data_IF_358314829001
#
_entry.id   IF_358314829001
#
_cell.length_a   1.000
_cell.length_b   1.000
_cell.length_c   1.000
_cell.angle_alpha   90.00
_cell.angle_beta   90.00
_cell.angle_gamma   90.00
#
_symmetry.space_group_name_H-M   'P 1'
#
loop_
_entity.id
_entity.type
_entity.pdbx_description
1 polymer ?
#
# COMPACT_ATOMS: atom_id res chain seq x y z
N UNK A 1 -4.08 47.58 32.10
CA UNK A 1 -4.83 46.83 30.66
C UNK A 1 -3.32 46.30 29.98
N UNK A 2 -3.56 45.13 29.30
CA UNK A 2 -2.66 44.40 28.32
C UNK A 2 -2.51 43.28 28.22
N UNK A 3 -3.70 42.41 29.16
CA UNK A 3 -3.97 40.49 29.01
C UNK A 3 -4.26 40.01 27.91
N UNK A 4 -4.60 40.62 27.14
CA UNK A 4 -5.27 40.63 25.60
C UNK A 4 -4.07 40.08 24.79
N UNK A 5 -3.17 40.51 24.84
CA UNK A 5 -2.18 39.88 23.63
C UNK A 5 -1.70 38.57 23.75
N UNK A 6 -1.58 37.76 25.08
CA UNK A 6 -1.24 36.86 25.25
C UNK A 6 -1.55 35.66 25.39
N UNK A 7 -3.17 36.28 25.44
CA UNK A 7 -3.97 34.93 24.65
C UNK A 7 -4.19 34.64 22.91
N UNK A 8 -4.17 35.71 22.27
CA UNK A 8 -3.97 35.71 20.97
C UNK A 8 -2.51 34.43 20.58
N UNK A 9 -1.29 35.09 20.86
CA UNK A 9 -0.36 34.31 20.62
C UNK A 9 -0.55 32.15 20.91
N UNK A 10 -1.25 31.85 22.19
CA UNK A 10 -1.58 31.00 22.77
C UNK A 10 -2.35 30.39 21.68
N UNK A 11 -3.64 31.13 21.17
CA UNK A 11 -4.49 30.55 20.40
C UNK A 11 -3.93 29.97 18.69
N UNK A 12 -2.91 31.06 18.33
CA UNK A 12 -2.05 30.58 17.08
C UNK A 12 -1.39 29.78 17.15
N UNK A 13 -0.65 29.56 18.63
CA UNK A 13 0.26 28.31 18.63
C UNK A 13 -0.08 27.26 19.04
N UNK A 14 -1.29 27.40 19.32
CA UNK A 14 -2.37 25.91 19.29
C UNK A 14 -2.89 25.47 18.22
N UNK A 15 -3.22 26.41 17.17
CA UNK A 15 -3.88 26.35 15.71
C UNK A 15 -2.74 25.96 14.79
N UNK A 16 -1.26 25.96 15.22
CA UNK A 16 -0.51 25.54 14.23
C UNK A 16 -0.09 23.94 14.85
N UNK A 17 0.42 24.15 16.23
CA UNK A 17 0.29 22.65 16.73
C UNK A 17 -0.43 21.55 15.53
N UNK A 18 -2.09 21.95 15.99
CA UNK A 18 -2.94 21.12 15.41
C UNK A 18 -2.65 20.56 13.61
N UNK A 19 -2.89 21.96 13.21
CA UNK A 19 -2.16 22.07 11.73
C UNK A 19 -1.37 21.47 10.98
N UNK A 20 0.02 21.15 11.89
CA UNK A 20 1.24 19.75 12.39
C UNK A 20 0.58 18.22 11.97
N UNK A 21 0.27 18.26 13.13
CA UNK A 21 -0.10 16.71 13.65
C UNK A 21 -1.15 16.41 12.75
N UNK A 22 -1.86 16.45 11.99
CA UNK A 22 -2.46 15.62 10.58
C UNK A 22 -1.46 15.09 9.84
N UNK A 23 -0.33 14.92 9.84
CA UNK A 23 0.72 13.83 9.45
C UNK A 23 0.60 12.75 9.74
N UNK A 24 0.67 12.75 10.87
CA UNK A 24 0.75 11.80 11.88
C UNK A 24 -0.34 10.36 11.81
N UNK A 25 -1.75 10.53 11.45
CA UNK A 25 -2.96 10.26 10.96
C UNK A 25 -2.93 9.74 9.54
N UNK A 26 -2.10 9.27 9.14
CA UNK A 26 -1.87 8.66 7.65
C UNK A 26 -1.75 7.42 7.94
N UNK A 27 -3.73 7.00 8.18
CA UNK A 27 -3.62 5.57 8.57
C UNK A 27 -3.01 4.79 8.47
N UNK A 28 -2.03 4.09 9.53
CA UNK A 28 -1.45 3.14 9.44
C UNK A 28 -1.93 1.53 9.43
N UNK A 29 -1.68 1.34 7.40
CA UNK A 29 -2.15 0.18 7.47
C UNK A 29 -1.62 -1.27 8.45
N UNK A 30 -2.85 -1.55 8.93
CA UNK A 30 -2.56 -3.09 9.86
C UNK A 30 -1.17 -4.15 8.89
N UNK A 31 -0.14 -4.79 9.29
CA UNK A 31 1.08 -5.65 9.12
C UNK A 31 -0.37 -6.57 8.25
N UNK A 32 -1.63 -6.79 8.35
CA UNK A 32 -2.53 -7.86 8.05
C UNK A 32 -2.66 -7.30 6.67
N UNK A 33 -3.01 -5.97 6.56
CA UNK A 33 -3.74 -5.07 5.12
C UNK A 33 -2.76 -4.91 4.31
N UNK A 34 -1.54 -4.75 4.98
CA UNK A 34 -0.05 -4.59 3.72
C UNK A 34 0.20 -6.35 2.91
N UNK A 35 0.01 -6.65 3.99
CA UNK A 35 0.20 -8.14 3.00
C UNK A 35 -1.23 -8.83 2.20
N UNK A 36 -2.47 -8.17 2.57
CA UNK A 36 -3.17 -8.25 1.66
C UNK A 36 -2.86 -7.65 0.06
N UNK A 37 -2.46 -6.86 0.57
CA UNK A 37 -2.16 -5.61 -0.91
C UNK A 37 -1.02 -6.50 -1.44
N UNK A 38 0.11 -6.77 -0.85
CA UNK A 38 0.94 -7.53 -1.94
C UNK A 38 0.70 -8.60 -2.49
N UNK A 39 -0.31 -9.53 -1.93
CA UNK A 39 -0.77 -10.32 -2.37
C UNK A 39 -1.64 -10.19 -3.35
N UNK A 40 -2.57 -9.11 -3.47
CA UNK A 40 -3.12 -8.42 -4.85
C UNK A 40 -2.13 -7.71 -6.10
N UNK A 41 -1.42 -7.12 -5.42
CA UNK A 41 -0.35 -6.87 -6.43
C UNK A 41 1.01 -8.03 -7.24
N UNK A 42 0.69 -8.74 -6.29
CA UNK A 42 1.39 -10.22 -6.79
C UNK A 42 0.77 -10.91 -7.85
N UNK A 43 -0.48 -10.86 -7.44
CA UNK A 43 -1.86 -11.68 -8.36
C UNK A 43 -1.70 -10.61 -9.67
N UNK A 44 -1.73 -9.82 -9.54
CA UNK A 44 -2.15 -8.73 -10.61
C UNK A 44 -0.43 -8.62 -11.51
N UNK A 45 0.38 -9.36 -11.07
CA UNK A 45 1.77 -9.26 -11.56
C UNK A 45 2.40 -7.63 -11.71
N UNK A 46 1.99 -6.73 -10.99
CA UNK A 46 3.00 -5.94 -10.71
C UNK A 46 3.98 -5.71 -9.94
N UNK A 47 4.03 -6.53 -9.38
CA UNK A 47 5.43 -7.15 -8.34
C UNK A 47 6.69 -7.66 -9.56
N UNK A 48 7.75 -7.15 -9.93
CA UNK A 48 8.71 -7.50 -10.89
C UNK A 48 9.20 -8.34 -10.20
N UNK A 49 9.96 -9.23 -10.35
CA UNK A 49 11.70 -10.15 -9.70
C UNK A 49 12.24 -9.17 -9.49
N UNK A 50 12.85 -9.04 -10.48
CA UNK A 50 14.36 -7.80 -10.69
C UNK A 50 13.44 -6.93 -10.03
N UNK A 51 14.92 -5.97 -9.39
CA UNK A 51 15.07 -4.77 -8.17
C UNK A 51 14.79 -3.58 -8.81
N UNK A 52 15.48 -3.64 -10.49
CA UNK A 52 15.35 -2.60 -11.07
C UNK A 52 14.40 -2.03 -12.62
N UNK A 53 13.27 -3.11 -12.31
CA UNK A 53 12.32 -2.77 -13.67
C UNK A 53 11.14 -2.48 -12.56
N UNK A 54 11.39 -1.10 -12.46
CA UNK A 54 10.45 -0.52 -11.31
C UNK A 54 10.29 0.88 -12.23
N UNK A 55 9.05 1.38 -12.68
CA UNK A 55 7.92 0.43 -12.46
C UNK A 55 7.69 -0.16 -13.58
N UNK A 56 7.06 -1.84 -13.44
CA UNK A 56 7.48 -2.72 -14.72
C UNK A 56 6.68 -2.53 -16.03
N UNK A 57 7.50 -2.70 -16.68
CA UNK A 57 6.61 -2.33 -18.49
C UNK A 57 5.02 -3.63 -18.63
N UNK A 58 3.88 -2.79 -19.38
CA UNK A 58 3.23 -3.49 -19.48
C UNK A 58 2.77 -4.77 -19.71
N UNK A 59 4.24 -5.13 -20.95
CA UNK A 59 4.91 -6.33 -21.23
C UNK A 59 5.15 -7.39 -20.13
N UNK A 60 5.72 -6.97 -19.45
CA UNK A 60 6.21 -7.82 -18.37
C UNK A 60 5.21 -8.16 -16.92
N UNK A 61 4.34 -7.18 -16.97
CA UNK A 61 3.01 -7.32 -15.97
C UNK A 61 2.20 -8.60 -17.05
N UNK A 62 1.65 -8.55 -18.21
CA UNK A 62 0.88 -9.36 -18.81
C UNK A 62 1.77 -10.75 -18.77
N UNK A 63 3.29 -10.73 -19.03
CA UNK A 63 4.11 -12.17 -18.86
C UNK A 63 4.00 -12.65 -16.88
N UNK A 64 4.13 -11.91 -15.97
CA UNK A 64 3.71 -12.13 -14.31
C UNK A 64 2.48 -12.73 -14.53
N UNK A 65 1.37 -12.05 -15.10
CA UNK A 65 0.20 -12.66 -14.56
C UNK A 65 -0.27 -14.08 -15.68
N UNK A 66 0.60 -13.92 -16.58
CA UNK A 66 0.38 -15.68 -17.48
C UNK A 66 1.37 -16.92 -16.57
N UNK A 67 2.51 -16.04 -16.31
CA UNK A 67 3.32 -17.54 -15.26
C UNK A 67 2.53 -17.92 -14.43
N UNK A 68 1.77 -16.62 -13.29
CA UNK A 68 0.79 -16.90 -12.32
C UNK A 68 -0.27 -17.81 -11.88
N UNK A 69 -1.19 -17.04 -13.44
CA UNK A 69 -2.04 -18.03 -14.07
C UNK A 69 -1.65 -19.60 -13.91
N UNK A 70 -0.57 -19.65 -15.00
CA UNK A 70 -0.26 -20.89 -15.51
C UNK A 70 0.60 -21.80 -14.38
N UNK A 71 0.92 -21.47 -12.84
CA UNK A 71 1.54 -21.91 -12.21
C UNK A 71 0.80 -22.17 -10.79
N UNK A 72 0.14 -21.45 -10.59
CA UNK A 72 -1.62 -21.19 -9.38
C UNK A 72 -2.79 -21.42 -9.48
N UNK A 73 -2.99 -21.03 -10.39
CA UNK A 73 -4.26 -21.39 -11.36
C UNK A 73 -4.74 -22.10 -12.20
N UNK A 74 -4.04 -23.27 -13.06
CA UNK A 74 -4.54 -24.26 -13.75
C UNK A 74 -5.38 -24.35 -13.79
N UNK A 75 -6.09 -23.90 -15.30
CA UNK A 75 -7.57 -24.40 -15.73
C UNK A 75 -8.13 -23.64 -15.60
N UNK A 76 -8.21 -22.43 -14.77
CA UNK A 76 -9.18 -21.08 -14.46
C UNK A 76 -8.97 -20.16 -15.80
N UNK A 77 -9.93 -19.49 -16.08
CA UNK A 77 -9.65 -18.83 -16.93
C UNK A 77 -9.68 -17.25 -16.42
N UNK A 78 -10.23 -17.26 -14.91
CA UNK A 78 -10.54 -15.76 -14.61
C UNK A 78 -10.05 -15.93 -12.89
N UNK A 79 -8.61 -16.52 -12.99
CA UNK A 79 -8.34 -16.34 -11.42
C UNK A 79 -8.85 -15.39 -10.53
N UNK A 80 -9.42 -15.68 -9.18
CA UNK A 80 -9.61 -14.18 -8.19
C UNK A 80 -8.33 -14.67 -6.88
N UNK A 81 -8.11 -13.96 -6.13
CA UNK A 81 -7.29 -14.13 -5.38
C UNK A 81 -7.69 -14.74 -4.19
N UNK A 82 -7.37 -15.96 -4.01
CA UNK A 82 -7.82 -16.81 -3.15
C UNK A 82 -6.78 -17.59 -2.03
N UNK A 83 -6.88 -18.97 -1.46
CA UNK A 83 -6.12 -19.48 -0.78
C UNK A 83 -4.94 -19.96 -1.25
N UNK A 84 -4.55 -19.86 -2.70
CA UNK A 84 -4.01 -20.61 -3.70
C UNK A 84 -2.75 -19.61 -3.86
N UNK A 85 -2.93 -17.85 -3.10
CA UNK A 85 -1.78 -16.77 -3.03
C UNK A 85 -1.50 -16.94 -1.96
N UNK A 86 -1.80 -17.76 -0.65
CA UNK A 86 -1.43 -17.22 0.33
C UNK A 86 -0.03 -17.56 0.81
N UNK A 87 0.66 -18.93 -0.46
CA UNK A 87 2.41 -19.36 0.08
C UNK A 87 2.57 -18.73 0.27
N UNK A 88 2.37 -17.15 -0.78
CA UNK A 88 3.82 -16.35 -0.58
C UNK A 88 4.09 -15.51 0.52
N UNK A 89 2.70 -15.20 1.03
CA UNK A 89 2.97 -14.53 2.47
C UNK A 89 3.58 -14.64 3.86
N UNK A 90 3.98 -16.14 3.81
CA UNK A 90 4.69 -16.51 5.31
C UNK A 90 6.05 -17.22 4.74
N UNK A 91 6.82 -16.09 4.12
CA UNK A 91 8.44 -16.15 3.74
C UNK A 91 8.83 -15.07 4.39
#
# INVERSE_FOLDING_TARGET
MNIRRPLIYVAVAALAIAAFSQSAVAQSRTRQEVRQELLRARHDGVIPSPKHDYPPSPATVARNQEIHRSTVHRGESAPVVDAHDSGFALR
#
